data_IF_457702652339
#
_entry.id   IF_457702652339
#
_cell.length_a   1.000
_cell.length_b   1.000
_cell.length_c   1.000
_cell.angle_alpha   90.00
_cell.angle_beta   90.00
_cell.angle_gamma   90.00
#
_symmetry.space_group_name_H-M   'P 1'
#
loop_
_entity.id
_entity.type
_entity.pdbx_description
1 polymer ?
#
# COMPACT_ATOMS: atom_id res chain seq x y z
N UNK A 1 -22.10 -15.68 3.21
CA UNK A 1 -21.30 -15.94 2.22
C UNK A 1 -21.25 -17.63 2.32
N UNK A 2 -20.78 -18.31 3.18
CA UNK A 2 -20.56 -19.94 3.37
C UNK A 2 -21.60 -20.09 2.68
N UNK A 3 -23.03 -19.76 2.77
CA UNK A 3 -24.14 -20.11 2.76
C UNK A 3 -24.25 -20.45 0.77
N UNK A 4 -23.64 -19.43 0.29
CA UNK A 4 -22.75 -18.80 -1.21
C UNK A 4 -22.07 -19.53 -2.10
N UNK A 5 -21.39 -20.87 -1.40
CA UNK A 5 -19.83 -21.57 -1.38
C UNK A 5 -18.73 -20.61 -0.80
N UNK A 6 -19.17 -19.72 -0.50
CA UNK A 6 -18.00 -18.93 -0.30
C UNK A 6 -16.57 -19.54 0.44
N UNK A 7 -15.59 -20.00 -0.06
CA UNK A 7 -14.50 -19.98 0.93
C UNK A 7 -13.83 -18.72 1.89
N UNK A 8 -13.03 -19.14 3.11
CA UNK A 8 -12.96 -18.58 3.98
C UNK A 8 -11.73 -18.81 4.80
N UNK A 9 -10.44 -19.00 4.87
CA UNK A 9 -9.90 -19.12 6.15
C UNK A 9 -8.70 -17.73 6.16
N UNK A 10 -8.40 -17.58 7.65
CA UNK A 10 -7.54 -16.30 8.54
C UNK A 10 -6.65 -16.72 9.07
N UNK A 11 -5.53 -16.45 8.96
CA UNK A 11 -4.84 -16.36 9.67
C UNK A 11 -3.79 -15.13 10.24
N UNK A 12 -3.03 -15.38 10.99
CA UNK A 12 -1.84 -14.32 11.71
C UNK A 12 -0.75 -14.69 11.79
N UNK A 13 0.65 -13.67 10.75
CA UNK A 13 1.56 -13.68 10.31
C UNK A 13 2.42 -12.69 11.54
N UNK A 14 3.36 -13.19 11.68
CA UNK A 14 4.56 -12.72 12.45
C UNK A 14 5.73 -11.86 11.09
N UNK A 15 5.58 -10.91 10.51
CA UNK A 15 6.65 -10.88 9.79
C UNK A 15 7.96 -10.33 10.34
N UNK A 16 8.09 -9.35 11.29
CA UNK A 16 8.91 -9.05 12.22
C UNK A 16 8.26 -8.51 13.61
N UNK A 17 9.16 -8.31 14.31
CA UNK A 17 9.00 -7.91 15.58
C UNK A 17 8.09 -6.63 16.47
N UNK A 18 7.37 -5.77 15.20
CA UNK A 18 6.72 -5.14 15.33
C UNK A 18 5.29 -4.82 14.21
N UNK A 19 5.53 -6.00 13.68
CA UNK A 19 4.52 -6.23 12.58
C UNK A 19 3.34 -7.29 12.56
N UNK A 20 2.63 -7.77 12.67
CA UNK A 20 1.83 -8.74 12.49
C UNK A 20 0.28 -8.67 11.16
N UNK A 21 0.48 -9.24 10.10
CA UNK A 21 -0.45 -8.91 9.25
C UNK A 21 -1.43 -10.47 9.31
N UNK A 22 -3.17 -10.13 8.81
CA UNK A 22 -3.50 -10.98 8.65
C UNK A 22 -3.07 -11.80 7.28
N UNK A 23 -3.37 -12.71 7.20
CA UNK A 23 -3.33 -13.68 5.78
C UNK A 23 -4.71 -14.51 5.80
N UNK A 24 -5.49 -13.90 4.71
CA UNK A 24 -6.65 -14.14 4.26
C UNK A 24 -7.02 -15.11 2.66
N UNK A 25 -7.66 -16.53 2.92
CA UNK A 25 -6.76 -16.85 1.55
C UNK A 25 -8.89 -17.33 1.42
N UNK A 26 -9.28 -17.79 0.61
CA UNK A 26 -10.49 -18.16 -0.20
C UNK A 26 -11.35 -16.70 -0.85
N UNK A 27 -12.22 -16.47 -1.10
CA UNK A 27 -12.60 -15.47 -1.97
C UNK A 27 -14.32 -14.72 -1.17
N UNK A 28 -14.60 -15.03 -0.06
CA UNK A 28 -15.47 -14.54 0.86
C UNK A 28 -15.66 -12.64 0.81
N UNK A 29 -14.34 -12.20 0.91
CA UNK A 29 -13.85 -11.11 0.79
C UNK A 29 -13.97 -10.47 -0.81
N UNK A 30 -13.84 -10.94 -1.38
CA UNK A 30 -14.25 -10.27 -2.94
C UNK A 30 -15.85 -10.95 -3.32
N UNK A 31 -16.48 -12.17 -3.16
CA UNK A 31 -17.93 -12.23 -3.24
C UNK A 31 -19.08 -10.82 -2.21
N UNK A 32 -18.04 -10.69 -1.06
CA UNK A 32 -19.01 -9.42 -0.30
C UNK A 32 -18.44 -8.16 -1.53
N UNK A 33 -17.36 -7.60 -1.66
CA UNK A 33 -17.18 -6.88 -2.64
C UNK A 33 -18.31 -6.57 -3.78
N UNK A 34 -17.98 -8.07 -4.42
CA UNK A 34 -18.71 -8.26 -5.82
C UNK A 34 -20.32 -7.84 -5.57
N UNK A 35 -20.90 -8.23 -4.01
CA UNK A 35 -22.36 -8.71 -3.94
C UNK A 35 -22.52 -6.55 -3.57
N UNK A 36 -21.78 -6.25 -3.03
CA UNK A 36 -21.94 -4.94 -2.77
C UNK A 36 -22.00 -3.87 -4.14
N UNK A 37 -20.84 -4.09 -5.24
CA UNK A 37 -20.51 -3.59 -6.46
C UNK A 37 -21.84 -3.71 -7.21
N UNK A 38 -21.99 -4.99 -7.43
CA UNK A 38 -23.72 -5.31 -7.91
C UNK A 38 -24.70 -4.79 -7.70
N UNK A 39 -24.97 -4.17 -6.57
CA UNK A 39 -25.81 -3.33 -6.05
C UNK A 39 -25.92 -2.21 -6.25
N UNK A 40 -26.03 -1.71 -7.59
CA UNK A 40 -26.24 -0.24 -7.92
C UNK A 40 -26.88 0.32 -7.30
N UNK A 41 -26.29 1.17 -6.24
CA UNK A 41 -26.95 1.53 -5.21
C UNK A 41 -26.63 3.08 -5.85
N UNK A 42 -27.89 3.50 -6.98
CA UNK A 42 -27.89 5.03 -7.55
C UNK A 42 -28.28 5.45 -6.54
N UNK A 43 -27.69 5.79 -5.39
CA UNK A 43 -27.51 6.83 -4.39
C UNK A 43 -27.55 8.32 -4.63
N UNK A 44 -28.86 8.97 -4.99
CA UNK A 44 -29.15 10.09 -5.02
C UNK A 44 -28.26 11.06 -4.26
N UNK A 45 -26.76 11.58 -5.05
CA UNK A 45 -25.97 12.27 -4.11
C UNK A 45 -26.35 13.54 -3.92
N UNK A 46 -27.55 13.41 -3.54
CA UNK A 46 -28.75 14.86 -3.61
C UNK A 46 -28.72 15.35 -2.13
N UNK A 47 -28.05 14.61 -1.24
CA UNK A 47 -28.55 15.09 0.33
C UNK A 47 -27.16 14.36 0.90
N UNK A 48 -26.07 14.20 0.69
CA UNK A 48 -24.76 13.57 1.54
C UNK A 48 -24.20 15.12 1.25
N UNK A 49 -24.14 15.32 3.01
CA UNK A 49 -23.87 16.24 3.96
C UNK A 49 -21.78 16.15 2.66
N UNK A 50 -21.79 17.19 2.23
CA UNK A 50 -20.12 17.32 1.76
C UNK A 50 -19.12 16.71 2.74
N UNK A 51 -19.27 16.70 4.22
CA UNK A 51 -18.22 16.93 5.01
C UNK A 51 -17.76 15.48 5.32
N UNK A 52 -16.52 15.08 4.15
CA UNK A 52 -16.24 13.78 4.51
C UNK A 52 -15.19 14.47 5.38
N UNK A 53 -15.08 13.88 6.85
CA UNK A 53 -14.36 14.27 8.00
C UNK A 53 -12.68 13.47 7.99
N UNK A 54 -12.23 13.66 7.15
CA UNK A 54 -10.46 13.06 6.98
C UNK A 54 -9.49 13.56 7.70
N UNK A 55 -10.02 13.58 9.09
CA UNK A 55 -9.59 14.05 10.32
C UNK A 55 -8.65 12.72 10.81
N UNK A 56 -7.55 12.59 10.78
CA UNK A 56 -6.47 11.54 10.69
C UNK A 56 -6.16 11.38 10.01
N UNK A 57 -6.28 11.37 8.70
CA UNK A 57 -5.63 11.24 7.69
C UNK A 57 -4.35 12.21 7.17
N UNK A 58 -3.17 12.27 7.92
CA UNK A 58 -2.05 12.59 7.65
C UNK A 58 -0.77 12.34 6.96
N UNK A 59 -0.59 12.12 5.61
CA UNK A 59 0.40 11.60 5.59
C UNK A 59 1.64 13.03 5.36
N UNK A 60 3.04 13.39 6.27
CA UNK A 60 3.85 13.60 5.92
C UNK A 60 5.14 13.80 5.17
N UNK A 61 5.04 12.11 4.55
CA UNK A 61 6.46 12.26 3.84
C UNK A 61 5.85 12.35 2.88
N UNK A 62 6.64 12.92 2.04
CA UNK A 62 6.71 13.09 0.12
C UNK A 62 6.99 11.85 -0.43
N UNK A 63 7.08 11.86 -1.88
CA UNK A 63 7.22 10.60 -2.85
C UNK A 63 8.81 10.01 -2.29
N UNK A 64 8.33 8.66 -2.21
CA UNK A 64 9.98 8.22 -1.61
C UNK A 64 10.49 7.65 -2.58
N UNK A 65 11.61 7.81 -3.44
CA UNK A 65 12.33 6.98 -4.09
C UNK A 65 12.60 6.03 -3.98
N UNK A 66 13.06 5.23 -5.05
CA UNK A 66 13.85 3.44 -4.14
C UNK A 66 15.12 3.73 -3.93
N UNK A 67 15.71 2.76 -2.50
CA UNK A 67 16.32 2.79 -1.85
C UNK A 67 17.94 3.04 -2.62
N UNK A 68 17.52 2.43 -3.97
CA UNK A 68 18.74 2.51 -4.80
C UNK A 68 18.40 3.33 -6.04
N UNK A 69 19.14 4.72 -6.44
CA UNK A 69 18.91 5.72 -7.57
C UNK A 69 18.27 4.63 -9.08
N UNK A 70 19.06 3.43 -9.03
CA UNK A 70 18.58 2.76 -10.30
C UNK A 70 17.71 1.67 -10.02
N UNK A 71 17.12 1.56 -9.44
CA UNK A 71 15.79 0.56 -8.89
C UNK A 71 14.54 1.95 -9.52
N UNK A 72 13.18 0.27 -9.84
CA UNK A 72 12.14 0.61 -9.91
C UNK A 72 10.95 0.63 -8.86
N UNK A 73 9.90 1.03 -8.79
CA UNK A 73 8.98 0.37 -7.42
C UNK A 73 8.05 -0.44 -8.63
N UNK A 74 7.81 -1.67 -7.84
CA UNK A 74 7.18 -2.79 -8.58
C UNK A 74 6.02 -2.76 -7.85
N UNK A 75 4.47 -2.01 -8.39
CA UNK A 75 3.43 -2.80 -7.86
C UNK A 75 2.87 -3.37 -8.44
N UNK A 76 2.15 -4.83 -8.22
CA UNK A 76 1.61 -6.39 -8.19
C UNK A 76 0.46 -6.34 -6.99
N UNK A 77 -0.51 -7.13 -8.50
CA UNK A 77 -1.80 -7.63 -7.85
C UNK A 77 -1.60 -9.42 -8.56
N UNK A 78 -1.83 -10.29 -7.71
CA UNK A 78 -1.99 -11.96 -8.24
C UNK A 78 -3.15 -12.39 -7.09
N UNK A 79 -3.74 -13.10 -8.48
CA UNK A 79 -4.90 -14.09 -7.82
C UNK A 79 -5.02 -15.14 -8.59
N UNK A 80 -4.72 -15.99 -7.72
CA UNK A 80 -4.69 -17.74 -8.52
C UNK A 80 -6.40 -17.91 -9.05
N UNK A 81 -6.45 -18.62 -10.46
CA UNK A 81 -7.29 -18.78 -11.10
C UNK A 81 -8.49 -19.80 -9.92
N UNK A 82 -7.94 -20.26 -9.13
CA UNK A 82 -8.99 -20.99 -8.00
C UNK A 82 -8.73 -20.74 -6.66
N UNK A 83 -9.73 -20.83 -5.38
CA UNK A 83 -9.39 -20.45 -4.32
C UNK A 83 -8.72 -22.24 -3.68
N UNK A 84 -8.93 -23.31 -4.09
CA UNK A 84 -8.02 -24.30 -3.93
C UNK A 84 -6.56 -24.30 -4.32
N UNK A 85 -6.08 -23.79 -5.29
CA UNK A 85 -4.79 -23.24 -5.58
C UNK A 85 -3.91 -22.31 -5.11
N UNK A 86 -4.67 -21.43 -4.30
CA UNK A 86 -4.26 -20.35 -4.14
C UNK A 86 -3.00 -20.43 -2.81
N UNK A 87 -2.81 -21.32 -1.57
CA UNK A 87 -2.04 -21.54 -1.09
C UNK A 87 -0.59 -22.54 -1.83
N UNK A 88 -0.33 -22.96 -2.89
CA UNK A 88 0.49 -23.74 -3.46
C UNK A 88 1.29 -22.52 -4.69
N UNK A 89 -0.01 -21.65 -4.93
CA UNK A 89 0.74 -20.21 -6.34
C UNK A 89 0.89 -19.64 -5.41
N UNK A 90 0.46 -18.90 -4.46
CA UNK A 90 1.14 -17.69 -3.86
C UNK A 90 2.29 -18.31 -2.90
N UNK A 91 2.79 -19.67 -2.44
CA UNK A 91 3.86 -19.74 -2.06
C UNK A 91 4.88 -19.96 -2.97
N UNK A 92 4.25 -20.13 -4.83
CA UNK A 92 5.82 -20.23 -5.46
C UNK A 92 6.18 -18.72 -5.80
N UNK A 93 5.06 -18.18 -6.12
CA UNK A 93 5.14 -16.75 -6.44
C UNK A 93 6.25 -15.91 -5.30
N UNK A 94 5.88 -16.24 -4.23
CA UNK A 94 6.59 -15.75 -3.36
C UNK A 94 8.02 -16.38 -3.12
N UNK A 95 8.15 -17.40 -3.22
CA UNK A 95 9.43 -18.31 -3.43
C UNK A 95 10.49 -17.72 -4.61
N UNK A 96 9.63 -17.35 -5.88
CA UNK A 96 10.24 -16.77 -7.11
C UNK A 96 10.78 -15.48 -6.69
N UNK A 97 9.69 -14.45 -5.59
CA UNK A 97 9.90 -13.34 -5.67
C UNK A 97 11.50 -13.14 -4.79
N UNK A 98 11.97 -13.78 -3.69
CA UNK A 98 12.51 -14.38 -2.93
C UNK A 98 14.04 -14.47 -3.38
N UNK A 99 14.20 -15.29 -4.13
CA UNK A 99 14.77 -15.54 -5.34
C UNK A 99 15.98 -14.49 -5.93
N UNK A 100 13.93 -13.76 -6.95
CA UNK A 100 14.98 -12.66 -7.71
C UNK A 100 15.00 -11.22 -6.93
N UNK A 101 14.56 -11.53 -5.98
CA UNK A 101 14.48 -9.69 -5.20
C UNK A 101 15.50 -10.31 -4.08
N UNK A 102 15.33 -11.35 -3.55
CA UNK A 102 16.10 -11.20 -1.66
C UNK A 102 14.88 -11.27 -0.99
N UNK A 103 15.57 -10.85 0.23
CA UNK A 103 14.12 -10.72 1.53
C UNK A 103 13.28 -9.71 0.79
N UNK A 104 12.72 -9.62 2.35
CA UNK A 104 11.84 -8.72 2.57
C UNK A 104 12.06 -7.47 2.69
N UNK A 105 13.36 -7.45 3.42
CA UNK A 105 13.94 -6.33 3.84
C UNK A 105 14.54 -5.50 2.60
N UNK A 106 15.55 -6.36 1.76
CA UNK A 106 16.41 -6.06 0.52
C UNK A 106 15.14 -5.48 -0.58
N UNK A 107 13.83 -5.95 -0.74
CA UNK A 107 13.07 -5.64 -1.43
C UNK A 107 11.77 -4.63 -1.36
N UNK A 108 12.15 -4.49 -0.09
CA UNK A 108 11.38 -3.19 0.82
C UNK A 108 11.31 -1.88 0.03
N UNK A 109 10.12 -1.78 -0.41
CA UNK A 109 10.64 0.31 -1.39
C UNK A 109 10.53 1.68 -0.44
N UNK A 110 11.13 1.14 1.03
CA UNK A 110 11.07 2.56 1.52
C UNK A 110 12.72 2.25 2.47
N UNK A 111 13.76 3.15 2.22
CA UNK A 111 14.36 3.28 3.69
C UNK A 111 14.18 4.65 4.16
N UNK A 112 15.19 4.82 5.19
CA UNK A 112 14.99 5.90 6.50
C UNK A 112 15.61 7.14 5.58
N UNK A 113 16.57 6.65 4.72
CA UNK A 113 17.48 7.67 4.06
C UNK A 113 16.69 8.24 2.78
N UNK A 114 15.59 7.64 2.19
CA UNK A 114 14.61 8.06 1.39
C UNK A 114 13.23 8.65 1.57
N UNK A 115 13.39 9.06 3.00
CA UNK A 115 12.03 9.67 3.57
C UNK A 115 12.16 10.98 3.44
N UNK A 116 11.75 11.91 2.55
CA UNK A 116 11.65 13.22 2.58
C UNK A 116 10.14 13.62 2.90
N UNK A 117 10.03 14.81 4.06
CA UNK A 117 8.86 15.34 4.84
C UNK A 117 8.17 16.62 3.70
N UNK A 118 7.13 16.61 3.38
CA UNK A 118 6.44 17.59 3.20
C UNK A 118 6.97 18.99 3.54
N UNK A 119 7.54 19.94 2.70
CA UNK A 119 7.78 20.94 2.94
C UNK A 119 7.32 22.59 2.21
N UNK A 120 7.21 22.15 1.15
CA UNK A 120 6.90 23.08 0.21
C UNK A 120 5.02 23.89 0.51
N UNK A 121 5.14 24.78 0.92
CA UNK A 121 4.12 25.86 0.91
C UNK A 121 2.61 25.49 -0.79
N UNK A 122 3.84 24.77 -1.66
CA UNK A 122 2.63 24.64 -2.41
C UNK A 122 1.34 23.08 -1.91
N UNK A 123 2.34 22.19 -1.79
CA UNK A 123 2.20 20.69 -0.86
C UNK A 123 0.81 20.66 0.09
N UNK A 124 1.43 22.01 1.43
CA UNK A 124 0.55 22.55 2.29
C UNK A 124 -0.55 23.25 2.16
N UNK A 125 -1.14 23.44 0.80
CA UNK A 125 -1.92 24.06 0.07
C UNK A 125 -3.16 23.20 -0.19
N UNK A 126 -2.52 22.20 -0.93
CA UNK A 126 -2.77 20.78 -1.75
C UNK A 126 -3.32 20.22 -0.25
N UNK A 127 -2.94 19.96 0.65
CA UNK A 127 -3.20 18.85 1.90
C UNK A 127 -4.61 19.80 2.30
N UNK A 128 -4.45 21.08 2.56
CA UNK A 128 -5.34 22.18 3.25
C UNK A 128 -7.04 22.01 2.29
N UNK A 129 -6.51 22.25 0.85
CA UNK A 129 -7.60 21.94 0.04
C UNK A 129 -8.03 20.65 -0.07
N UNK A 130 -7.66 19.51 0.12
CA UNK A 130 -8.08 18.45 -0.21
C UNK A 130 -8.86 17.94 1.18
N UNK A 131 -8.77 18.25 2.67
CA UNK A 131 -9.41 18.04 3.95
C UNK A 131 -10.66 18.55 4.35
N UNK A 132 -10.41 20.34 3.46
CA UNK A 132 -11.31 21.51 4.13
C UNK A 132 -12.21 21.78 3.05
N UNK A 133 -12.10 21.25 1.34
CA UNK A 133 -12.23 21.82 -0.16
C UNK A 133 -12.19 23.48 -0.04
N UNK A 134 -12.02 23.94 0.69
CA UNK A 134 -11.29 25.20 0.69
C UNK A 134 -10.23 25.92 1.39
N UNK A 135 -9.41 26.72 0.59
CA UNK A 135 -8.36 27.24 1.23
C UNK A 135 -8.26 27.96 2.72
N UNK A 136 -8.29 27.65 3.52
CA UNK A 136 -7.87 28.27 4.87
C UNK A 136 -6.26 28.39 5.26
N UNK A 137 -5.76 30.04 5.27
CA UNK A 137 -4.38 30.16 5.60
C UNK A 137 -4.02 29.86 6.87
N UNK A 138 -4.88 30.08 7.79
CA UNK A 138 -4.73 29.34 9.41
C UNK A 138 -4.70 28.05 9.19
N UNK A 139 -5.32 26.90 8.44
CA UNK A 139 -4.92 25.67 8.52
C UNK A 139 -3.81 25.40 7.53
N UNK A 140 -3.69 26.36 7.00
CA UNK A 140 -2.07 26.33 6.05
C UNK A 140 -1.15 26.64 7.21
N UNK A 141 -1.05 27.37 7.62
CA UNK A 141 -0.09 27.92 8.72
C UNK A 141 0.10 26.69 9.94
N UNK A 142 -1.03 26.28 10.13
CA UNK A 142 -1.57 25.37 11.06
C UNK A 142 -0.52 23.72 11.04
N UNK A 143 -0.78 23.94 9.29
CA UNK A 143 0.01 22.66 9.22
C UNK A 143 1.55 22.82 8.90
N UNK A 144 2.10 23.43 8.63
CA UNK A 144 2.89 24.36 8.13
C UNK A 144 4.10 24.20 9.91
N UNK A 145 3.62 24.66 11.42
CA UNK A 145 3.82 24.80 12.31
C UNK A 145 4.29 22.87 12.82
N UNK A 146 2.75 22.09 12.31
CA UNK A 146 2.73 21.25 12.95
C UNK A 146 4.13 20.40 11.50
N UNK A 147 4.17 20.64 10.94
CA UNK A 147 5.78 20.16 10.06
C UNK A 147 6.81 19.87 10.63
N UNK A 148 7.30 21.58 10.78
CA UNK A 148 7.88 21.98 11.76
C UNK A 148 8.22 21.59 12.99
N UNK A 149 7.17 21.18 13.73
CA UNK A 149 7.18 20.47 14.83
C UNK A 149 7.90 19.11 15.10
N UNK A 150 7.30 18.55 14.31
CA UNK A 150 7.19 17.01 13.61
C UNK A 150 8.90 16.99 13.30
N UNK A 151 9.49 17.75 12.56
CA UNK A 151 10.89 17.73 11.88
C UNK A 151 11.61 17.56 13.11
N UNK A 152 11.54 18.99 13.89
CA UNK A 152 12.15 18.86 15.01
C UNK A 152 12.39 17.67 16.16
N UNK A 153 11.04 17.16 16.31
CA UNK A 153 10.70 16.30 17.35
C UNK A 153 11.38 14.78 16.47
N UNK A 154 11.34 14.08 15.43
CA UNK A 154 12.01 13.75 14.95
C UNK A 154 13.54 13.63 14.66
N UNK A 155 14.05 14.65 14.86
CA UNK A 155 15.65 14.61 14.52
C UNK A 155 16.22 14.80 16.18
N UNK A 156 15.59 15.48 17.09
CA UNK A 156 16.00 15.91 18.26
C UNK A 156 15.86 14.66 19.75
N UNK A 157 14.89 14.37 19.58
CA UNK A 157 14.01 13.25 20.30
C UNK A 157 14.38 11.56 19.60
N UNK A 158 14.83 10.91 21.27
CA UNK A 158 14.81 9.41 20.74
C UNK A 158 13.42 8.76 20.82
N UNK A 159 12.47 8.93 20.79
CA UNK A 159 11.23 8.33 20.46
C UNK A 159 11.28 8.41 18.88
N UNK A 160 11.04 9.96 18.84
CA UNK A 160 11.00 10.30 17.23
C UNK A 160 11.76 9.87 16.27
N UNK A 161 13.42 9.35 16.37
CA UNK A 161 13.99 8.26 15.65
C UNK A 161 14.12 7.04 15.92
N UNK A 162 13.37 6.75 16.68
CA UNK A 162 13.21 5.44 17.28
C UNK A 162 12.20 5.15 16.05
N UNK A 163 10.63 5.93 16.20
CA UNK A 163 9.73 6.02 15.01
C UNK A 163 9.86 5.90 13.30
N UNK A 164 11.12 6.48 13.06
CA UNK A 164 12.16 6.68 11.91
C UNK A 164 12.24 5.19 11.41
N UNK A 165 13.61 4.32 12.41
CA UNK A 165 13.68 3.23 12.17
C UNK A 165 13.12 2.59 12.18
N UNK A 166 11.49 2.39 12.67
CA UNK A 166 10.94 1.80 13.01
C UNK A 166 9.77 1.91 11.67
N UNK A 167 9.55 2.64 10.52
CA UNK A 167 8.73 2.95 10.13
C UNK A 167 8.73 2.05 8.92
N UNK A 168 10.01 1.22 8.31
CA UNK A 168 9.89 0.47 7.15
C UNK A 168 9.44 -0.98 7.31
N UNK A 169 9.17 -1.08 8.91
CA UNK A 169 9.08 -2.36 9.52
C UNK A 169 7.50 -2.35 10.12
N UNK A 170 6.97 -1.20 10.31
CA UNK A 170 5.50 -0.77 10.39
C UNK A 170 4.84 -0.80 9.04
N UNK A 171 5.66 -0.69 7.96
CA UNK A 171 4.66 -0.31 6.38
C UNK A 171 4.41 -1.31 6.03
N UNK A 172 2.87 -1.49 5.60
CA UNK A 172 3.06 -2.89 4.69
C UNK A 172 3.13 -2.81 3.58
N UNK A 173 3.88 -3.31 3.07
CA UNK A 173 4.83 -4.44 1.51
C UNK A 173 4.37 -5.01 0.90
N UNK A 174 3.02 -5.88 1.97
CA UNK A 174 2.67 -7.41 1.30
C UNK A 174 1.79 -7.46 2.28
N UNK A 175 0.07 -7.49 1.31
CA UNK A 175 -0.98 -7.56 1.82
C UNK A 175 -1.69 -8.92 1.23
N UNK A 176 -2.20 -10.33 1.95
CA UNK A 176 -2.87 -11.33 1.20
C UNK A 176 -4.25 -11.13 1.79
N UNK A 177 -5.15 -11.01 1.09
CA UNK A 177 -6.52 -10.67 1.23
C UNK A 177 -7.77 -11.41 0.38
N UNK A 178 -7.23 -12.91 -0.09
CA UNK A 178 -7.50 -13.13 -1.38
C UNK A 178 -7.29 -13.14 -2.71
N UNK A 179 -6.29 -11.88 -2.52
CA UNK A 179 -4.94 -11.71 -3.26
C UNK A 179 -3.84 -11.48 -2.47
N UNK A 180 -2.66 -11.37 -3.73
CA UNK A 180 -1.70 -10.77 -3.43
C UNK A 180 -1.44 -9.89 -3.65
N UNK A 181 -1.19 -8.60 -2.80
CA UNK A 181 -0.94 -7.12 -3.65
C UNK A 181 -0.09 -6.60 -3.15
N UNK A 182 1.34 -6.52 -3.65
CA UNK A 182 2.57 -5.93 -3.09
C UNK A 182 2.99 -4.86 -3.95
N UNK A 183 3.97 -4.69 -3.15
CA UNK A 183 4.84 -2.92 -3.99
C UNK A 183 6.36 -3.61 -3.52
N UNK A 184 6.94 -3.44 -4.30
CA UNK A 184 8.79 -3.49 -3.83
C UNK A 184 9.66 -2.92 -4.65
N UNK A 185 10.52 -2.67 -4.54
CA UNK A 185 11.65 -1.75 -5.17
C UNK A 185 12.65 -3.29 -5.99
N UNK A 186 13.27 -3.13 -6.99
CA UNK A 186 14.20 -3.70 -7.68
C UNK A 186 14.67 -3.22 -8.83
N UNK A 187 15.53 -3.49 -9.84
CA UNK A 187 15.74 -3.31 -11.30
C UNK A 187 14.72 -3.88 -11.83
N UNK A 188 14.70 -2.94 -13.15
CA UNK A 188 14.34 -3.51 -13.93
C UNK A 188 14.22 -4.99 -14.86
N UNK A 189 15.72 -5.50 -14.66
CA UNK A 189 16.18 -6.60 -15.23
C UNK A 189 14.89 -7.41 -14.23
N UNK A 190 14.90 -7.59 -13.10
CA UNK A 190 14.74 -8.04 -11.99
C UNK A 190 12.96 -8.74 -12.00
N UNK A 191 12.34 -7.16 -12.39
CA UNK A 191 11.23 -7.13 -12.90
C UNK A 191 10.47 -8.08 -14.41
N UNK A 192 11.24 -7.66 -15.28
CA UNK A 192 11.33 -8.54 -16.23
C UNK A 192 11.22 -9.74 -16.20
N UNK A 193 12.26 -10.20 -15.56
CA UNK A 193 12.68 -11.81 -14.85
C UNK A 193 11.30 -12.50 -14.00
N UNK A 194 11.16 -11.73 -13.36
CA UNK A 194 9.71 -12.04 -12.43
C UNK A 194 8.09 -12.36 -13.19
N UNK A 195 8.17 -11.36 -14.31
CA UNK A 195 6.68 -10.79 -15.11
C UNK A 195 7.22 -12.14 -15.97
N UNK A 196 8.08 -12.83 -16.38
CA UNK A 196 8.36 -13.78 -17.08
C UNK A 196 7.90 -15.46 -16.26
N UNK A 197 8.13 -15.25 -15.29
CA UNK A 197 7.73 -16.42 -14.05
C UNK A 197 6.01 -16.45 -13.97
N UNK A 198 5.92 -14.93 -13.87
CA UNK A 198 4.34 -14.93 -13.64
C UNK A 198 3.33 -15.13 -15.09
N UNK A 199 3.78 -14.97 -16.14
CA UNK A 199 3.74 -15.00 -16.95
C UNK A 199 3.69 -16.96 -17.32
N UNK A 200 4.47 -17.25 -17.15
CA UNK A 200 4.42 -18.77 -17.17
C UNK A 200 3.68 -19.44 -16.96
N UNK A 201 3.08 -18.78 -15.05
CA UNK A 201 2.21 -19.61 -14.40
C UNK A 201 0.61 -18.77 -14.99
N UNK A 202 0.76 -18.00 -15.64
CA UNK A 202 -1.12 -17.53 -16.08
C UNK A 202 -1.36 -18.10 -17.58
N UNK A 203 0.33 -18.63 -18.15
CA UNK A 203 -0.01 -19.92 -19.51
C UNK A 203 -0.92 -20.85 -19.21
N UNK A 204 -0.42 -21.29 -17.61
CA UNK A 204 -0.54 -22.61 -17.36
C UNK A 204 -1.93 -22.53 -17.01
N UNK A 205 -2.44 -21.77 -16.45
CA UNK A 205 -3.85 -20.89 -16.30
C UNK A 205 -4.04 -21.16 -14.62
N UNK A 206 -2.60 -20.98 -14.23
CA UNK A 206 -2.66 -21.13 -12.11
C UNK A 206 -3.19 -19.67 -11.67
N UNK A 207 -3.00 -18.75 -12.67
CA UNK A 207 -2.78 -17.31 -11.48
C UNK A 207 -3.37 -16.40 -13.02
N UNK A 208 -3.98 -15.32 -12.54
CA UNK A 208 -3.93 -14.03 -13.11
C UNK A 208 -3.26 -13.20 -12.35
N UNK A 209 -2.26 -11.90 -13.35
CA UNK A 209 -1.71 -10.82 -12.44
C UNK A 209 -2.23 -9.32 -12.77
N UNK A 210 -1.72 -8.69 -11.96
CA UNK A 210 -1.50 -7.10 -12.98
C UNK A 210 -0.67 -6.39 -12.49
N UNK A 211 0.02 -5.66 -13.15
CA UNK A 211 1.41 -4.48 -12.95
C UNK A 211 1.43 -3.49 -13.42
N UNK A 212 2.05 -2.87 -12.15
CA UNK A 212 2.34 -1.18 -12.52
C UNK A 212 3.99 -0.65 -12.10
N UNK A 213 4.65 -0.09 -13.01
CA UNK A 213 6.23 0.32 -13.08
C UNK A 213 5.92 1.72 -12.28
N UNK A 214 6.42 2.17 -10.94
CA UNK A 214 6.40 3.71 -11.09
C UNK A 214 8.04 4.18 -10.59
N UNK A 215 8.55 5.51 -10.64
CA UNK A 215 9.53 6.05 -9.99
C UNK A 215 9.45 5.65 -8.81
N UNK A 216 8.74 6.11 -8.06
CA UNK A 216 8.70 6.51 -6.26
C UNK A 216 7.41 5.79 -5.90
N UNK A 217 7.74 5.24 -5.05
CA UNK A 217 6.22 4.67 -3.87
C UNK A 217 5.65 6.33 -3.06
N UNK A 218 4.27 6.57 -2.48
CA UNK A 218 3.37 6.74 -1.82
C UNK A 218 2.76 6.47 -0.66
N UNK A 219 3.24 6.82 0.29
CA UNK A 219 2.75 6.19 1.79
C UNK A 219 1.27 6.89 1.87
N UNK A 220 0.36 6.13 2.44
CA UNK A 220 -1.03 6.88 2.88
C UNK A 220 -0.83 6.45 4.39
N UNK A 221 -1.20 7.64 5.15
CA UNK A 221 -0.79 7.26 7.14
C UNK A 221 -2.43 7.57 7.34
N UNK A 222 -2.77 6.73 8.04
CA UNK A 222 -4.07 7.10 9.44
C UNK A 222 -3.10 6.69 10.79
N UNK A 223 -3.30 8.07 11.08
CA UNK A 223 -2.71 8.33 12.27
C UNK A 223 -3.83 8.77 13.49
N UNK A 224 -4.55 8.12 14.22
CA UNK A 224 -5.19 8.03 15.45
C UNK A 224 -4.46 9.00 16.42
N UNK A 225 -3.32 8.95 17.12
CA UNK A 225 -2.80 9.73 17.90
C UNK A 225 -1.25 9.37 17.67
N UNK A 226 -0.40 10.84 18.47
CA UNK A 226 1.04 11.02 17.45
C UNK A 226 1.85 9.66 18.70
N UNK A 227 1.55 9.44 19.61
CA UNK A 227 2.24 8.09 20.13
C UNK A 227 0.98 6.67 20.23
N UNK A 228 0.44 6.46 18.92
CA UNK A 228 0.03 5.57 18.95
C UNK A 228 -0.53 4.57 17.50
N UNK A 229 -1.27 3.31 17.21
CA UNK A 229 -1.16 2.62 16.21
C UNK A 229 -1.17 3.59 14.79
N UNK A 230 0.08 3.44 14.51
CA UNK A 230 0.17 4.34 12.69
C UNK A 230 -0.29 2.94 11.55
N UNK A 231 -0.94 3.21 10.43
CA UNK A 231 -1.14 2.18 9.78
C UNK A 231 -0.58 2.93 8.55
N UNK A 232 0.46 2.28 7.78
CA UNK A 232 0.62 2.52 7.22
C UNK A 232 0.79 1.85 5.62
N UNK A 233 -0.16 2.29 4.97
CA UNK A 233 -0.62 1.81 3.53
C UNK A 233 0.81 2.64 2.37
N UNK A 234 1.07 1.53 1.65
CA UNK A 234 2.10 1.65 0.46
C UNK A 234 1.52 1.57 -0.82
N UNK A 235 1.59 1.99 -1.70
CA UNK A 235 1.06 2.25 -3.23
C UNK A 235 2.49 2.88 -4.25
N UNK A 236 2.67 2.31 -5.26
CA UNK A 236 3.21 2.83 -6.27
C UNK A 236 2.73 4.60 -6.85
N UNK A 237 3.07 5.11 -6.95
CA UNK A 237 3.05 6.81 -7.16
C UNK A 237 2.37 6.58 -8.58
N UNK A 238 1.36 7.56 -9.09
CA UNK A 238 0.40 7.43 -10.34
C UNK A 238 -0.52 6.54 -10.28
N UNK A 239 -0.82 6.12 -9.34
CA UNK A 239 -2.11 4.94 -8.60
C UNK A 239 -1.65 3.85 -8.84
N UNK A 240 -0.60 3.53 -8.33
CA UNK A 240 0.13 1.93 -8.46
C UNK A 240 -0.82 0.62 -8.75
N UNK A 241 -1.99 0.74 -7.17
CA UNK A 241 -2.33 -0.68 -8.09
C UNK A 241 -4.06 0.18 -8.52
N UNK A 242 -4.16 0.96 -8.78
CA UNK A 242 -5.18 1.11 -9.70
C UNK A 242 -4.39 0.89 -11.21
N UNK A 243 -3.58 1.16 -11.37
CA UNK A 243 -3.42 1.17 -12.89
C UNK A 243 -2.76 -0.42 -12.70
N UNK A 244 -2.38 -1.45 -12.19
CA UNK A 244 -2.20 -2.58 -12.19
C UNK A 244 -3.38 -3.49 -11.76
N UNK A 245 -4.64 -2.82 -11.22
CA UNK A 245 -6.00 -3.27 -11.82
C UNK A 245 -6.48 -3.92 -12.68
N UNK A 246 -5.90 -2.69 -13.70
CA UNK A 246 -6.48 -2.62 -15.41
C UNK A 246 -5.56 -3.91 -16.21
N UNK A 247 -4.65 -3.94 -15.47
CA UNK A 247 -3.88 -5.44 -16.42
C UNK A 247 -4.71 -6.68 -15.89
N UNK A 248 -5.02 -6.67 -14.52
CA UNK A 248 -5.59 -8.10 -14.25
C UNK A 248 -7.27 -8.49 -14.65
N UNK A 249 -7.55 -7.20 -15.14
CA UNK A 249 -9.25 -7.44 -16.23
C UNK A 249 -8.79 -7.66 -17.13
N UNK A 250 -8.02 -7.81 -17.96
CA UNK A 250 -7.61 -7.84 -18.96
C UNK A 250 -7.53 -9.45 -19.58
#
# INVERSE_FOLDING_TARGET
MYKKGATLKITKVKLNDLHIIPVVLGDALQMAEDEVKSKSRKIGLTNIPYNLNLKGMECKWDKIAPPVDSNEILTLIIKAQTTALQSTVYSEVLTKMEFIYGDVKKRHPITIEKLIMINSLGQLKNEVLMKFSELKWVEVFTSAIRSFIARWYLKTNEKGRNYLRELPELTESLMVDGTINTVISGTAKQRELLIFELQAMQDKNLLRYGYYVSNTSVLSCYVTAIDDYHVHFLDGDQGGYTQASKLLKL
#
